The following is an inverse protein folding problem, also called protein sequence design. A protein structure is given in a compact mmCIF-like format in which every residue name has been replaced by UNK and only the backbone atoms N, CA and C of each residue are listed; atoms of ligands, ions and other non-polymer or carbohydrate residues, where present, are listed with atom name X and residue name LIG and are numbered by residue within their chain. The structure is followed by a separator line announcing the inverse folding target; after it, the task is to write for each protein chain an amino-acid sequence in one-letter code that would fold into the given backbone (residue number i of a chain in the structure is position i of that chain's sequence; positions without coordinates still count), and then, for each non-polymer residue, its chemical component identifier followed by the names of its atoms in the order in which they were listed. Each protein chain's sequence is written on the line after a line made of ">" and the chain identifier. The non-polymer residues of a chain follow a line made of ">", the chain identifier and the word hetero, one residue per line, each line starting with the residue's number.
data_IF_101199550912
#
_entry.id   IF_101199550912
#
_cell.length_a   1.000
_cell.length_b   1.000
_cell.length_c   1.000
_cell.angle_alpha   90.00
_cell.angle_beta   90.00
_cell.angle_gamma   90.00
#
_symmetry.space_group_name_H-M   'P 1'
#
loop_
_entity.id
_entity.type
_entity.pdbx_description
1 polymer ?
#
# COMPACT_ATOMS: atom_id res chain seq x y z
N UNK A 1 20.15 -14.12 15.27
CA UNK A 1 20.40 -13.57 13.93
C UNK A 1 20.93 -12.34 13.43
N UNK A 2 21.93 -11.92 12.60
CA UNK A 2 22.17 -10.41 12.05
C UNK A 2 20.94 -10.39 10.49
N UNK A 3 20.19 -9.69 10.59
CA UNK A 3 19.41 -9.27 9.79
C UNK A 3 19.35 -8.33 8.59
N UNK A 4 19.16 -8.04 7.90
CA UNK A 4 18.80 -6.69 6.66
C UNK A 4 17.89 -6.19 6.17
N UNK A 5 17.46 -5.98 6.21
CA UNK A 5 16.12 -5.07 5.60
C UNK A 5 16.38 -4.05 5.01
N UNK A 6 15.80 -4.46 3.87
CA UNK A 6 16.02 -3.43 2.57
C UNK A 6 14.18 -2.48 2.09
N UNK A 7 14.47 -1.46 2.72
CA UNK A 7 13.62 -0.80 2.33
C UNK A 7 12.91 -0.05 4.05
N UNK A 8 12.83 1.05 4.05
CA UNK A 8 12.29 1.39 5.28
C UNK A 8 11.08 2.12 5.24
N UNK A 9 10.29 1.77 4.22
CA UNK A 9 8.87 1.96 3.83
C UNK A 9 7.52 1.30 5.11
N UNK A 10 6.67 1.29 4.98
CA UNK A 10 6.04 0.85 6.53
C UNK A 10 5.90 -1.33 6.31
N UNK A 11 6.00 -1.49 5.27
CA UNK A 11 6.27 -2.97 5.42
C UNK A 11 7.99 -3.35 6.23
N UNK A 12 8.97 -2.81 5.54
CA UNK A 12 10.36 -3.28 6.09
C UNK A 12 10.49 -2.59 7.77
N UNK A 13 9.56 -1.59 8.13
CA UNK A 13 9.50 -1.17 9.48
C UNK A 13 8.89 -2.13 10.56
N UNK A 14 7.75 -2.55 9.57
CA UNK A 14 7.19 -3.73 10.63
C UNK A 14 7.90 -4.85 10.78
N UNK A 15 8.61 -5.15 9.89
CA UNK A 15 9.05 -6.28 10.01
C UNK A 15 10.25 -5.81 10.60
N UNK A 16 11.15 -5.02 11.02
CA UNK A 16 12.58 -4.69 11.63
C UNK A 16 11.53 -4.54 12.99
N UNK A 17 10.47 -4.46 13.25
CA UNK A 17 9.77 -4.16 14.90
C UNK A 17 9.85 -5.30 15.11
N UNK A 18 9.45 -6.29 14.42
CA UNK A 18 8.74 -7.55 15.37
C UNK A 18 9.66 -8.67 14.89
N UNK A 19 10.59 -8.80 14.36
CA UNK A 19 12.16 -9.52 14.26
C UNK A 19 13.06 -8.89 15.72
N UNK A 20 13.40 -7.24 15.55
CA UNK A 20 13.75 -7.35 16.86
C UNK A 20 13.49 -7.53 18.05
N UNK A 21 11.92 -7.45 18.28
CA UNK A 21 11.47 -7.81 19.37
C UNK A 21 11.85 -9.40 19.76
N UNK A 22 11.79 -10.09 18.67
CA UNK A 22 12.24 -11.68 18.78
C UNK A 22 13.80 -11.67 18.90
N UNK A 23 14.49 -10.71 19.33
CA UNK A 23 15.88 -10.64 19.73
C UNK A 23 16.56 -10.97 18.12
N UNK A 24 16.75 -10.61 17.11
CA UNK A 24 17.26 -10.33 16.36
C UNK A 24 18.19 -8.97 16.30
N UNK A 25 19.59 -9.06 15.50
CA UNK A 25 20.37 -8.04 15.79
C UNK A 25 19.77 -7.22 14.61
N UNK A 26 19.27 -6.53 14.20
CA UNK A 26 18.02 -5.84 12.44
C UNK A 26 19.05 -4.81 12.11
N UNK A 27 19.33 -4.52 11.17
CA UNK A 27 19.57 -3.59 10.35
C UNK A 27 18.53 -3.07 9.22
N UNK A 28 18.18 -2.28 9.45
CA UNK A 28 16.84 -1.53 8.52
C UNK A 28 17.91 -0.27 7.72
N UNK A 29 17.83 -0.70 6.32
CA UNK A 29 18.28 0.51 5.34
C UNK A 29 17.23 0.87 4.32
N UNK A 30 17.42 2.05 4.25
CA UNK A 30 16.72 2.89 3.45
C UNK A 30 17.36 4.03 2.92
N UNK A 31 17.58 4.24 1.55
CA UNK A 31 17.78 5.45 0.50
C UNK A 31 17.35 6.83 0.62
N UNK A 32 16.07 7.06 1.52
CA UNK A 32 15.81 8.42 1.69
C UNK A 32 16.29 8.97 3.10
N UNK A 33 16.23 9.76 3.29
CA UNK A 33 16.73 10.72 4.38
C UNK A 33 15.65 10.43 5.51
N UNK A 34 14.45 9.66 5.48
CA UNK A 34 13.31 9.11 6.41
C UNK A 34 12.97 7.95 6.19
N UNK A 35 12.05 7.21 7.13
CA UNK A 35 11.16 6.11 6.84
C UNK A 35 9.81 6.84 6.22
N UNK A 36 9.53 6.04 5.40
CA UNK A 36 8.29 5.75 4.60
C UNK A 36 7.84 7.18 3.60
N UNK A 37 8.81 7.65 3.17
CA UNK A 37 8.74 8.91 2.37
C UNK A 37 8.26 8.39 1.16
N UNK A 38 8.19 7.08 0.46
CA UNK A 38 7.37 6.58 -0.90
C UNK A 38 6.10 6.13 -0.92
N UNK A 39 5.89 5.00 -1.12
CA UNK A 39 4.00 4.20 -1.28
C UNK A 39 3.73 4.50 -0.50
N UNK A 40 4.35 4.40 0.87
CA UNK A 40 3.96 4.44 2.25
C UNK A 40 3.42 6.05 2.30
N UNK A 41 3.77 7.38 2.02
CA UNK A 41 3.08 8.73 2.20
C UNK A 41 1.87 8.86 1.08
N UNK A 42 2.35 8.30 -0.32
CA UNK A 42 1.55 8.70 -1.70
C UNK A 42 0.96 7.41 -1.86
N UNK A 43 -0.69 7.94 -1.18
CA UNK A 43 -1.51 6.90 -1.75
C UNK A 43 -2.94 7.52 -1.08
N UNK A 44 -3.92 6.91 -1.51
CA UNK A 44 -4.95 7.40 -1.20
C UNK A 44 -5.91 7.35 0.53
N UNK A 45 -4.81 6.68 1.36
CA UNK A 45 -5.01 6.83 2.97
C UNK A 45 -6.05 5.73 3.34
N UNK A 46 -6.47 5.04 2.80
CA UNK A 46 -7.70 3.72 2.56
C UNK A 46 -7.15 2.47 3.39
N UNK A 47 -7.73 2.34 4.34
CA UNK A 47 -7.89 1.19 5.45
C UNK A 47 -8.60 0.51 4.75
N UNK A 48 -8.64 -0.49 3.35
CA UNK A 48 -9.30 -0.97 2.50
C UNK A 48 -10.22 -2.30 3.76
N UNK A 49 -11.34 -2.31 3.56
CA UNK A 49 -12.09 -3.34 4.30
C UNK A 49 -13.34 -4.56 3.03
N UNK A 50 -12.45 -4.46 1.49
CA UNK A 50 -12.87 -5.20 0.57
C UNK A 50 -13.85 -4.47 -0.38
N UNK A 51 -14.63 -3.33 -0.16
CA UNK A 51 -15.67 -2.70 -0.59
C UNK A 51 -15.10 -2.44 -1.81
N UNK A 52 -14.01 -1.81 -2.53
CA UNK A 52 -13.45 -1.77 -3.80
C UNK A 52 -13.18 -3.18 -4.59
N UNK A 53 -12.74 -4.35 -4.20
CA UNK A 53 -11.94 -5.55 -5.04
C UNK A 53 -13.19 -6.59 -5.04
N UNK A 54 -14.73 -6.20 -5.69
CA UNK A 54 -15.78 -7.39 -5.99
C UNK A 54 -14.74 -8.33 -6.88
N UNK A 55 -14.40 -7.92 -7.94
CA UNK A 55 -13.63 -8.58 -8.80
C UNK A 55 -12.34 -9.60 -7.96
N UNK A 56 -12.17 -9.61 -6.99
CA UNK A 56 -11.39 -10.12 -6.42
C UNK A 56 -11.30 -10.35 -4.96
N UNK A 57 -12.01 -11.68 -4.27
CA UNK A 57 -12.31 -12.08 -3.35
C UNK A 57 -11.08 -12.42 -2.15
N UNK A 58 -9.83 -13.03 -2.62
CA UNK A 58 -8.68 -12.94 -2.13
C UNK A 58 -8.11 -11.46 -1.88
N UNK A 59 -7.93 -11.00 -2.54
CA UNK A 59 -7.62 -9.51 -2.08
C UNK A 59 -8.31 -8.54 -1.24
N UNK A 60 -9.79 -8.61 -1.14
CA UNK A 60 -10.96 -8.09 -0.08
C UNK A 60 -10.66 -8.90 1.03
N UNK A 61 -10.32 -10.29 1.02
CA UNK A 61 -10.45 -11.36 2.51
C UNK A 61 -8.92 -10.92 2.97
N UNK A 62 -7.56 -11.34 2.35
CA UNK A 62 -6.29 -10.69 2.57
C UNK A 62 -6.37 -9.12 3.14
N UNK A 63 -7.18 -7.96 2.99
CA UNK A 63 -7.52 -7.10 3.25
C UNK A 63 -8.17 -7.15 4.95
N UNK A 64 -9.07 -8.00 4.89
CA UNK A 64 -10.18 -7.81 6.20
C UNK A 64 -9.38 -8.83 7.33
N UNK A 65 -8.39 -9.64 6.78
CA UNK A 65 -7.35 -10.67 7.65
C UNK A 65 -6.14 -9.52 8.63
N UNK A 66 -5.84 -9.12 7.51
CA UNK A 66 -4.61 -7.92 8.11
C UNK A 66 -5.29 -6.57 9.00
N UNK A 67 -6.63 -6.72 9.04
CA UNK A 67 -6.82 -5.28 9.39
C UNK A 67 -6.82 -5.38 11.06
N UNK A 68 -7.07 -6.49 11.67
CA UNK A 68 -7.14 -6.36 13.49
C UNK A 68 -5.69 -6.49 13.33
N UNK A 69 -4.69 -6.84 13.01
CA UNK A 69 -3.32 -6.94 13.58
C UNK A 69 -3.01 -5.31 13.05
N UNK A 70 -3.38 -4.70 12.22
CA UNK A 70 -3.05 -3.33 11.59
C UNK A 70 -3.54 -2.16 13.01
N UNK A 71 -5.09 -2.49 12.96
CA UNK A 71 -5.73 -1.68 14.16
C UNK A 71 -4.92 -1.42 15.29
N UNK A 72 -4.80 -3.18 15.91
CA UNK A 72 -4.25 -3.18 17.36
C UNK A 72 -2.77 -2.32 17.47
N UNK A 73 -2.17 -2.12 16.17
CA UNK A 73 -0.56 -2.04 16.57
C UNK A 73 -0.29 0.36 16.29
N UNK A 74 -1.95 0.12 15.00
CA UNK A 74 -2.19 1.61 14.46
C UNK A 74 -3.11 2.33 14.93
N UNK A 75 -4.03 1.93 15.27
CA UNK A 75 -5.56 2.47 15.40
C UNK A 75 -5.60 3.54 15.64
N UNK A 76 -4.53 4.10 16.58
CA UNK A 76 -4.80 5.43 17.06
C UNK A 76 -4.02 6.70 15.38
N UNK A 77 -3.80 6.04 14.34
CA UNK A 77 -3.05 6.88 13.23
C UNK A 77 -4.47 6.24 12.11
N UNK A 78 -5.91 6.09 12.80
CA UNK A 78 -7.21 5.42 11.75
C UNK A 78 -8.11 6.61 12.33
N UNK A 79 -8.65 6.99 11.18
CA UNK A 79 -9.84 7.90 11.34
C UNK A 79 -11.38 7.14 10.67
N UNK A 80 -12.35 6.84 11.53
CA UNK A 80 -13.32 6.08 11.15
C UNK A 80 -14.92 6.31 11.44
N UNK A 81 -15.19 7.80 11.82
CA UNK A 81 -15.61 8.48 12.54
C UNK A 81 -16.55 9.26 11.27
N UNK A 82 -16.95 9.17 9.88
CA UNK A 82 -16.78 9.74 8.54
C UNK A 82 -18.08 9.30 7.91
N UNK A 83 -18.73 9.89 6.90
CA UNK A 83 -19.58 9.50 5.75
C UNK A 83 -18.46 8.91 5.08
N UNK A 84 -18.77 7.87 4.56
CA UNK A 84 -18.04 7.21 3.04
C UNK A 84 -18.94 6.39 2.67
N UNK A 85 -19.33 6.84 1.10
CA UNK A 85 -20.36 6.36 -0.05
C UNK A 85 -19.09 5.41 -0.90
N UNK A 86 -19.99 4.75 -1.32
CA UNK A 86 -19.76 3.89 -2.59
C UNK A 86 -20.87 3.28 -3.24
N UNK A 87 -20.86 4.47 -4.83
CA UNK A 87 -21.37 4.60 -5.58
C UNK A 87 -21.44 3.51 -6.71
N UNK A 88 -22.42 2.83 -7.09
CA UNK A 88 -22.37 1.95 -8.92
C UNK A 88 -22.84 2.77 -9.94
N UNK A 89 -21.65 3.52 -10.79
CA UNK A 89 -21.95 4.17 -12.13
C UNK A 89 -23.22 3.47 -12.81
N UNK A 90 -24.02 4.64 -13.27
CA UNK A 90 -25.07 4.03 -14.39
C UNK A 90 -24.63 3.37 -15.73
N UNK A 91 -23.35 3.98 -16.09
CA UNK A 91 -23.18 3.62 -17.28
C UNK A 91 -21.41 2.83 -17.08
N UNK A 92 -21.04 1.84 -18.06
CA UNK A 92 -19.56 1.57 -17.88
C UNK A 92 -19.24 1.11 -16.38
N UNK A 93 -19.63 0.83 -15.85
CA UNK A 93 -19.70 -0.40 -14.52
C UNK A 93 -19.48 -1.21 -15.06
N UNK A 94 -18.31 -1.93 -14.58
CA UNK A 94 -18.08 -3.41 -14.53
C UNK A 94 -18.79 -4.49 -13.48
N UNK A 95 -19.11 -3.73 -12.58
CA UNK A 95 -20.36 -4.42 -11.99
C UNK A 95 -22.01 -3.55 -11.61
N UNK A 96 -22.55 -4.44 -11.20
CA UNK A 96 -24.28 -4.06 -10.78
C UNK A 96 -24.45 -4.10 -9.40
N UNK A 97 -25.31 -3.35 -8.84
CA UNK A 97 -26.09 -3.07 -7.61
C UNK A 97 -25.74 -4.16 -6.55
N UNK A 98 -26.88 -5.40 -7.43
CA UNK A 98 -27.05 -6.82 -7.04
C UNK A 98 -25.79 -7.90 -6.38
N UNK A 99 -24.32 -7.48 -7.68
CA UNK A 99 -23.50 -7.92 -7.59
C UNK A 99 -22.57 -7.14 -6.33
N UNK A 100 -22.46 -5.71 -6.14
CA UNK A 100 -21.82 -5.27 -5.29
C UNK A 100 -22.79 -5.80 -3.71
N UNK A 101 -23.61 -6.25 -3.33
CA UNK A 101 -24.12 -6.42 -2.49
C UNK A 101 -23.87 -7.68 -2.20
N UNK A 102 -24.09 -8.66 -2.96
CA UNK A 102 -23.95 -10.49 -2.99
C UNK A 102 -22.65 -10.69 -2.50
N UNK A 103 -21.78 -9.80 -3.30
CA UNK A 103 -20.36 -9.49 -2.71
C UNK A 103 -19.94 -9.26 -0.86
N UNK A 104 -20.52 -8.00 -0.92
CA UNK A 104 -20.65 -7.64 0.64
C UNK A 104 -21.13 -8.66 1.42
N UNK A 105 -22.21 -9.23 0.95
CA UNK A 105 -22.81 -10.14 1.98
C UNK A 105 -21.92 -12.09 1.90
N UNK A 106 -21.22 -11.92 0.95
CA UNK A 106 -19.97 -13.22 0.94
C UNK A 106 -18.90 -12.93 1.75
N UNK A 107 -18.44 -12.19 1.81
CA UNK A 107 -16.97 -11.50 2.30
C UNK A 107 -17.68 -10.69 3.81
N UNK A 108 -18.91 -10.49 3.97
CA UNK A 108 -19.45 -10.74 5.42
C UNK A 108 -19.02 -8.99 6.25
N UNK A 109 -19.12 -8.30 5.06
CA UNK A 109 -18.67 -6.96 5.18
C UNK A 109 -20.44 -5.41 5.03
N UNK A 110 -20.57 -4.95 6.19
CA UNK A 110 -21.55 -4.14 6.26
C UNK A 110 -21.77 -2.92 5.41
N UNK A 111 -23.15 -2.76 5.00
CA UNK A 111 -23.31 -1.48 4.24
C UNK A 111 -24.66 -1.08 4.56
N UNK A 112 -25.32 0.23 4.20
CA UNK A 112 -26.55 0.56 4.31
C UNK A 112 -26.82 1.90 2.60
N UNK A 113 -28.13 1.58 2.36
CA UNK A 113 -28.02 2.13 1.21
C UNK A 113 -28.41 3.38 1.79
N UNK A 114 -27.65 4.30 0.65
CA UNK A 114 -27.98 5.86 1.02
C UNK A 114 -27.27 7.11 0.14
N UNK A 115 -27.56 7.95 -0.49
CA UNK A 115 -26.76 9.12 -0.70
C UNK A 115 -26.31 10.11 -0.29
N UNK A 116 -25.52 10.66 -0.15
CA UNK A 116 -24.78 12.35 0.16
C UNK A 116 -25.84 13.40 -0.19
N UNK A 117 -25.55 14.68 -0.53
CA UNK A 117 -26.10 15.60 -0.93
C UNK A 117 -25.42 15.69 -1.91
N UNK A 118 -26.67 15.55 -3.58
CA UNK A 118 -26.05 15.71 -5.15
C UNK A 118 -25.15 16.62 -5.29
N UNK A 119 -25.05 17.66 -4.71
CA UNK A 119 -23.26 18.49 -4.77
C UNK A 119 -22.01 17.38 -5.01
N UNK A 120 -22.74 16.67 -3.85
CA UNK A 120 -21.11 15.54 -3.70
C UNK A 120 -20.95 14.65 -4.39
N UNK A 121 -22.22 13.84 -5.02
CA UNK A 121 -22.78 12.92 -6.00
C UNK A 121 -23.48 12.96 -7.09
N UNK A 122 -23.36 13.06 -7.89
CA UNK A 122 -24.65 13.80 -9.03
C UNK A 122 -25.69 12.37 -9.07
N UNK A 123 -26.09 12.18 -8.26
CA UNK A 123 -27.56 11.12 -8.61
C UNK A 123 -27.84 10.66 -9.91
N UNK A 124 -27.87 11.45 -11.35
CA UNK A 124 -27.84 10.89 -12.63
C UNK A 124 -27.32 9.98 -12.89
N UNK A 125 -25.86 10.03 -12.29
CA UNK A 125 -25.24 9.48 -13.00
C UNK A 125 -24.53 7.86 -12.46
N UNK A 126 -25.68 8.01 -11.32
CA UNK A 126 -25.21 6.77 -10.48
C UNK A 126 -26.69 5.45 -10.50
N UNK A 127 -26.35 4.72 -10.76
CA UNK A 127 -27.50 3.43 -10.60
C UNK A 127 -27.85 2.91 -9.15
N UNK A 128 -26.91 2.69 -8.15
CA UNK A 128 -27.09 2.91 -6.75
C UNK A 128 -26.01 3.68 -5.41
N UNK A 129 -26.17 3.47 -4.46
CA UNK A 129 -24.87 4.45 -3.71
C UNK A 129 -25.04 3.59 -1.88
N UNK A 130 -24.31 3.04 -1.45
CA UNK A 130 -24.12 2.37 -0.30
C UNK A 130 -23.08 3.48 0.32
N UNK A 131 -23.83 3.66 1.87
CA UNK A 131 -22.75 3.94 3.19
C UNK A 131 -21.99 2.87 3.64
N UNK A 132 -20.87 2.85 3.71
CA UNK A 132 -19.84 1.86 4.05
C UNK A 132 -19.13 2.37 5.21
N UNK A 133 -18.39 1.55 6.50
CA UNK A 133 -17.60 2.39 7.19
C UNK A 133 -16.39 1.77 7.33
N UNK A 134 -16.00 2.03 6.00
CA UNK A 134 -14.35 2.08 5.61
C UNK A 134 -13.54 3.23 6.28
N UNK A 135 -12.37 2.71 7.04
CA UNK A 135 -11.35 3.92 7.15
C UNK A 135 -10.62 4.43 6.45
N UNK A 136 -10.21 5.42 6.96
CA UNK A 136 -8.91 6.43 6.78
C UNK A 136 -7.45 6.05 7.50
N UNK A 137 -6.08 6.50 7.36
CA UNK A 137 -5.04 6.37 8.14
C UNK A 137 -4.78 8.00 7.72
N UNK A 138 -4.03 8.36 8.68
CA UNK A 138 -3.41 9.47 8.87
C UNK A 138 -1.61 9.44 8.62
N UNK A 139 -1.50 9.87 7.11
CA UNK A 139 0.10 9.48 7.31
C UNK A 139 0.94 9.60 8.28
N UNK A 140 1.12 11.21 8.79
CA UNK A 140 2.02 11.76 9.74
C UNK A 140 1.50 11.28 10.96
N UNK A 141 0.52 11.05 11.27
CA UNK A 141 0.36 10.27 12.73
C UNK A 141 1.47 8.84 12.61
N UNK A 142 0.79 8.40 11.28
CA UNK A 142 1.43 6.37 11.59
C UNK A 142 2.89 6.49 11.47
N UNK A 143 3.32 7.52 10.59
CA UNK A 143 5.16 7.67 10.41
C UNK A 143 5.34 7.93 12.03
N UNK A 144 4.51 8.47 12.95
CA UNK A 144 5.62 9.06 13.82
C UNK A 144 5.22 8.19 14.92
N UNK A 145 3.72 7.64 14.92
CA UNK A 145 4.09 6.33 15.40
C UNK A 145 5.36 5.00 15.42
N UNK A 146 5.42 4.40 14.36
CA UNK A 146 6.36 3.91 13.62
C UNK A 146 8.07 4.21 13.91
N UNK A 147 8.23 5.54 13.68
CA UNK A 147 9.31 5.90 14.63
C UNK A 147 9.06 6.35 15.93
N UNK A 148 8.50 6.36 16.62
CA UNK A 148 8.43 6.13 18.08
C UNK A 148 9.18 5.02 18.54
N UNK A 149 8.02 4.02 17.63
CA UNK A 149 8.18 2.26 17.93
C UNK A 149 9.55 1.73 17.85
N UNK A 150 10.63 2.26 16.33
CA UNK A 150 11.80 1.90 16.18
C UNK A 150 12.54 2.72 17.28
N UNK A 151 12.36 3.80 17.35
CA UNK A 151 13.37 4.33 18.79
C UNK A 151 13.03 3.48 20.02
N UNK A 152 12.14 2.54 20.30
CA UNK A 152 12.40 2.27 21.39
C UNK A 152 12.82 0.74 21.18
N UNK A 153 13.63 0.44 20.11
CA UNK A 153 13.41 -1.35 19.85
C UNK A 153 15.84 -0.89 19.49
N UNK A 154 16.20 -2.07 19.32
CA UNK A 154 17.74 -2.35 19.02
C UNK A 154 17.70 -2.10 17.52
N UNK A 155 17.43 -1.92 16.74
CA UNK A 155 16.98 -1.59 15.40
C UNK A 155 17.82 -0.66 15.05
N UNK A 156 19.37 -1.02 13.90
CA UNK A 156 20.05 0.11 13.62
C UNK A 156 19.39 0.49 12.16
N UNK A 157 18.18 1.91 12.23
CA UNK A 157 18.17 2.56 11.54
C UNK A 157 19.51 3.23 10.24
N UNK A 158 19.01 2.85 9.41
CA UNK A 158 20.38 3.49 8.06
C UNK A 158 20.03 4.27 7.07
N UNK A 159 19.41 5.76 7.46
CA UNK A 159 18.99 6.52 6.52
C UNK A 159 20.12 6.79 5.65
N UNK A 160 19.49 7.42 4.62
CA UNK A 160 20.60 7.90 3.56
C UNK A 160 21.81 6.58 3.20
N UNK A 161 21.14 5.70 2.59
CA UNK A 161 21.97 4.55 2.67
C UNK A 161 21.03 3.83 2.09
N UNK A 162 21.58 3.62 0.73
CA UNK A 162 21.63 2.99 -0.63
C UNK A 162 22.31 1.71 -0.88
N UNK A 163 21.44 0.39 -0.74
CA UNK A 163 21.63 -0.78 -0.63
C UNK A 163 22.06 -0.76 -2.17
N UNK A 164 23.64 -1.47 -2.71
CA UNK A 164 24.01 -1.37 -3.64
C UNK A 164 23.99 -2.77 -4.79
N UNK A 165 24.35 -4.33 -3.64
CA UNK A 165 24.19 -5.16 -4.08
C UNK A 165 23.62 -6.06 -2.77
N UNK A 166 23.57 -7.47 -2.79
CA UNK A 166 23.61 -8.62 -2.22
C UNK A 166 24.04 -9.87 -2.83
N UNK A 167 24.81 -10.31 -2.15
CA UNK A 167 25.31 -11.96 -2.82
C UNK A 167 25.75 -12.98 -1.50
N UNK A 168 25.26 -14.12 -2.21
CA UNK A 168 25.41 -14.66 -0.82
C UNK A 168 26.35 -15.46 -1.32
N UNK A 169 27.01 -15.95 0.11
CA UNK A 169 28.17 -16.43 0.17
C UNK A 169 28.45 -18.32 0.46
N UNK A 170 29.67 -18.54 0.53
CA UNK A 170 29.79 -19.83 0.46
C UNK A 170 29.40 -20.63 1.93
N UNK A 171 29.09 -19.86 2.75
CA UNK A 171 28.59 -20.40 4.19
C UNK A 171 27.48 -20.22 4.15
N UNK A 172 26.70 -19.74 3.13
CA UNK A 172 25.36 -19.26 3.45
C UNK A 172 24.56 -18.13 4.07
N UNK A 173 25.90 -17.37 4.54
CA UNK A 173 25.54 -15.99 5.07
C UNK A 173 25.26 -15.05 3.55
N UNK A 174 24.74 -13.85 3.98
CA UNK A 174 25.36 -12.82 2.76
C UNK A 174 25.78 -11.69 2.98
N UNK A 175 26.55 -11.26 2.20
CA UNK A 175 27.19 -10.08 1.96
C UNK A 175 26.06 -8.86 1.39
N UNK A 176 25.97 -8.04 2.04
CA UNK A 176 24.94 -6.72 2.26
C UNK A 176 26.14 -5.66 1.92
N UNK A 177 25.90 -5.25 0.57
CA UNK A 177 26.79 -3.93 0.09
C UNK A 177 26.12 -2.73 0.12
N UNK A 178 26.28 -1.66 0.59
CA UNK A 178 25.89 -0.27 1.18
C UNK A 178 26.22 0.56 0.22
N UNK A 179 25.85 2.23 0.43
CA UNK A 179 27.05 3.11 -0.22
C UNK A 179 27.74 3.80 1.19
N UNK A 180 27.41 2.58 2.19
CA UNK A 180 28.45 3.65 3.46
C UNK A 180 29.29 2.82 3.87
N UNK A 181 28.82 0.66 3.95
CA UNK A 181 29.80 0.10 4.36
C UNK A 181 29.18 -1.68 3.44
N UNK A 182 30.08 -2.40 3.55
CA UNK A 182 29.91 -4.09 3.69
C UNK A 182 29.38 -4.57 4.81
N UNK A 183 28.27 -5.41 4.93
CA UNK A 183 28.14 -6.16 6.63
C UNK A 183 27.71 -7.30 5.74
N UNK A 184 27.81 -8.68 6.30
CA UNK A 184 27.29 -10.05 6.76
C UNK A 184 26.42 -10.57 7.63
N UNK A 185 25.37 -10.72 6.80
CA UNK A 185 24.18 -11.03 7.28
C UNK A 185 23.75 -12.74 7.17
N UNK A 186 23.06 -12.79 8.23
CA UNK A 186 22.51 -14.34 8.44
C UNK A 186 21.18 -14.37 7.35
N UNK A 187 20.23 -13.20 7.43
CA UNK A 187 19.13 -12.90 6.71
C UNK A 187 18.93 -11.28 6.04
N UNK A 188 18.69 -11.72 5.15
CA UNK A 188 18.07 -10.59 4.38
C UNK A 188 16.71 -10.73 3.49
N UNK A 189 16.25 -9.81 3.86
CA UNK A 189 14.43 -9.18 3.13
C UNK A 189 14.79 -8.48 2.43
N UNK A 190 13.95 -8.11 1.29
CA UNK A 190 14.10 -7.41 0.38
C UNK A 190 12.32 -6.89 0.73
N UNK A 191 12.63 -5.32 0.67
CA UNK A 191 11.03 -4.43 1.17
C UNK A 191 11.28 -3.69 0.31
N UNK A 192 11.95 -3.28 -0.67
CA UNK A 192 12.01 -2.06 -1.35
C UNK A 192 11.24 -2.15 -2.37
N UNK A 193 10.27 -2.64 -2.63
CA UNK A 193 8.67 -2.40 -3.26
C UNK A 193 9.19 -2.07 -4.89
N UNK A 194 9.14 -0.79 -5.40
CA UNK A 194 9.42 -0.40 -6.48
C UNK A 194 11.04 -1.53 -6.93
N UNK A 195 11.95 -1.19 -6.17
CA UNK A 195 13.37 -2.10 -6.60
C UNK A 195 13.35 -3.75 -6.57
N UNK A 196 11.78 -3.99 -6.50
CA UNK A 196 11.63 -5.44 -6.02
C UNK A 196 12.74 -6.74 -6.61
N UNK A 197 12.61 -6.39 -8.09
CA UNK A 197 13.30 -7.66 -9.18
C UNK A 197 14.65 -7.22 -8.97
N UNK A 198 15.37 -5.70 -9.09
CA UNK A 198 16.24 -5.32 -9.19
C UNK A 198 17.20 -6.01 -7.67
N UNK A 199 16.87 -6.35 -6.70
CA UNK A 199 17.48 -6.93 -5.64
C UNK A 199 16.94 -8.64 -5.95
N UNK A 200 16.28 -8.74 -6.35
CA UNK A 200 16.09 -10.24 -6.70
C UNK A 200 17.34 -10.62 -7.81
N UNK A 201 17.33 -9.59 -9.09
CA UNK A 201 18.16 -10.13 -9.82
C UNK A 201 19.81 -10.39 -9.41
N UNK A 202 20.20 -9.36 -8.15
CA UNK A 202 21.15 -9.34 -7.66
C UNK A 202 21.63 -10.96 -7.02
N UNK A 203 20.41 -11.16 -6.87
CA UNK A 203 20.38 -13.05 -6.03
C UNK A 203 20.30 -14.10 -7.07
N UNK A 204 20.35 -13.80 -8.31
CA UNK A 204 19.93 -14.73 -9.84
C UNK A 204 18.71 -14.97 -9.88
N UNK A 205 17.72 -14.36 -8.91
CA UNK A 205 15.97 -14.65 -9.18
C UNK A 205 15.44 -14.14 -10.15
N UNK A 206 15.41 -14.65 -10.97
CA UNK A 206 14.31 -14.25 -12.39
C UNK A 206 13.69 -13.19 -11.76
N UNK A 207 13.54 -12.01 -12.78
CA UNK A 207 12.88 -11.24 -12.52
C UNK A 207 11.42 -11.44 -12.76
N UNK A 208 10.18 -10.69 -12.36
CA UNK A 208 8.59 -10.76 -12.74
C UNK A 208 8.68 -9.86 -13.27
N UNK A 209 7.62 -9.92 -14.74
CA UNK A 209 6.95 -9.12 -15.19
C UNK A 209 6.00 -8.14 -14.27
N UNK A 210 6.14 -6.96 -13.73
CA UNK A 210 5.74 -6.22 -13.00
C UNK A 210 5.00 -4.67 -13.76
N UNK A 211 3.88 -4.49 -13.70
CA UNK A 211 3.51 -3.14 -14.03
C UNK A 211 3.97 -2.18 -13.03
N UNK A 212 4.66 -1.23 -13.76
CA UNK A 212 4.72 0.05 -13.05
C UNK A 212 4.15 1.02 -13.36
N UNK A 213 3.40 1.76 -12.63
CA UNK A 213 2.74 2.81 -13.13
C UNK A 213 3.00 4.02 -12.35
N UNK A 214 2.78 5.49 -13.17
CA UNK A 214 3.41 6.74 -12.56
C UNK A 214 1.59 7.34 -12.41
N UNK A 215 1.67 7.39 -11.21
CA UNK A 215 0.44 7.72 -10.30
C UNK A 215 0.97 9.18 -9.41
N UNK A 216 -0.23 10.54 -9.78
CA UNK A 216 -0.41 11.42 -9.36
C UNK A 216 -1.93 11.30 -8.53
N UNK A 217 -1.95 12.09 -7.26
CA UNK A 217 -2.59 12.33 -6.44
C UNK A 217 -2.89 13.32 -6.16
N UNK A 218 -4.10 14.38 -6.82
CA UNK A 218 -4.14 16.13 -6.48
C UNK A 218 -4.43 16.17 -4.86
N UNK A 219 -4.20 17.14 -4.13
CA UNK A 219 -5.14 17.22 -2.87
C UNK A 219 -5.44 19.09 -3.32
N UNK A 220 -7.19 18.66 -2.41
CA UNK A 220 -7.65 20.02 -2.12
C UNK A 220 -8.45 20.48 -1.07
N UNK A 221 -8.99 21.41 -0.77
CA UNK A 221 -9.37 22.01 0.77
C UNK A 221 -10.97 22.24 -0.45
N UNK A 222 -12.08 21.54 1.08
CA UNK A 222 -13.27 22.05 0.65
C UNK A 222 -14.23 22.16 1.83
N UNK A 223 -14.47 23.25 2.44
CA UNK A 223 -15.18 23.50 3.83
C UNK A 223 -16.63 22.11 3.76
N UNK A 224 -16.37 21.30 4.45
CA UNK A 224 -17.54 20.49 4.42
C UNK A 224 -17.05 19.47 5.95
N UNK A 225 -18.04 18.87 6.35
CA UNK A 225 -17.78 17.41 7.20
C UNK A 225 -17.09 16.32 6.25
N UNK A 226 -16.45 15.67 6.97
CA UNK A 226 -15.45 14.44 6.77
C UNK A 226 -16.64 13.46 5.63
N UNK A 227 -16.07 13.57 4.56
CA UNK A 227 -16.39 12.58 4.09
C UNK A 227 -15.70 11.77 3.13
N UNK A 228 -16.15 10.55 2.49
CA UNK A 228 -15.53 10.07 1.32
C UNK A 228 -16.49 9.50 0.30
N UNK A 229 -15.87 9.75 -0.90
CA UNK A 229 -16.61 9.13 -1.84
C UNK A 229 -15.95 8.33 -2.97
N UNK A 230 -16.66 7.49 -3.54
CA UNK A 230 -15.97 6.38 -4.64
C UNK A 230 -17.53 6.00 -5.60
N UNK A 231 -17.03 5.93 -6.58
CA UNK A 231 -17.52 5.42 -7.67
C UNK A 231 -17.34 4.78 -8.36
N UNK A 232 -18.01 3.38 -8.86
CA UNK A 232 -17.50 2.27 -9.35
C UNK A 232 -18.23 1.08 -9.80
N UNK A 233 -17.57 0.71 -10.63
CA UNK A 233 -16.54 -0.40 -10.61
C UNK A 233 -15.72 -0.05 -12.36
N UNK A 234 -14.23 0.59 -12.73
CA UNK A 234 -14.16 0.96 -13.45
C UNK A 234 -13.47 2.34 -13.85
N UNK A 235 -13.27 2.77 -14.87
CA UNK A 235 -12.52 4.30 -15.00
C UNK A 235 -12.99 5.09 -14.36
N UNK A 236 -13.16 5.55 -13.28
CA UNK A 236 -14.10 5.98 -12.16
C UNK A 236 -13.40 7.28 -11.21
N UNK A 237 -14.31 7.71 -10.31
CA UNK A 237 -12.49 8.37 -9.52
C UNK A 237 -13.48 8.23 -7.91
N UNK A 238 -12.13 8.55 -7.03
CA UNK A 238 -12.73 8.76 -5.40
C UNK A 238 -12.06 10.05 -4.68
N UNK A 239 -12.69 10.74 -3.86
CA UNK A 239 -12.18 11.74 -3.03
C UNK A 239 -11.96 10.82 -1.70
N UNK A 240 -10.95 11.19 -1.02
CA UNK A 240 -10.89 10.15 0.45
C UNK A 240 -10.36 11.70 0.77
N UNK A 241 -10.78 11.51 2.69
CA UNK A 241 -9.83 12.51 3.41
C UNK A 241 -8.20 12.37 3.58
N UNK A 242 -7.74 13.60 3.39
CA UNK A 242 -6.71 12.91 3.81
C UNK A 242 -5.88 12.89 5.39
N UNK A 243 -6.28 11.92 6.08
CA UNK A 243 -5.66 11.50 7.34
C UNK A 243 -6.50 12.41 8.27
N UNK A 244 -6.14 12.58 9.01
CA UNK A 244 -7.19 13.69 10.35
C UNK A 244 -7.14 15.32 9.73
N UNK A 245 -6.68 15.58 9.19
CA UNK A 245 -7.12 16.89 8.78
C UNK A 245 -8.27 17.05 8.13
N UNK A 246 -8.44 18.25 8.85
CA UNK A 246 -9.77 19.23 8.04
C UNK A 246 -10.45 19.45 7.01
N UNK A 247 -10.88 19.24 6.19
CA UNK A 247 -11.05 19.95 5.03
C UNK A 247 -10.26 19.92 4.04
N UNK A 248 -9.30 18.75 4.33
CA UNK A 248 -8.40 18.06 3.21
C UNK A 248 -8.55 16.94 3.05
N UNK A 249 -8.37 16.94 1.61
CA UNK A 249 -9.07 15.64 0.72
C UNK A 249 -8.05 15.09 -0.31
N UNK A 250 -8.24 14.01 -0.48
CA UNK A 250 -7.40 13.45 -1.94
C UNK A 250 -7.88 13.25 -2.63
N UNK A 251 -7.71 13.16 -3.67
CA UNK A 251 -8.50 13.07 -5.44
C UNK A 251 -7.48 12.22 -6.12
N UNK A 252 -8.31 10.64 -6.36
CA UNK A 252 -8.00 9.89 -7.62
C UNK A 252 -8.90 9.27 -8.44
N UNK A 253 -8.85 9.49 -10.10
CA UNK A 253 -9.38 8.93 -10.82
C UNK A 253 -8.68 8.06 -11.39
N UNK A 254 -9.13 6.64 -11.69
CA UNK A 254 -8.39 5.30 -12.24
C UNK A 254 -7.93 5.43 -13.49
N UNK A 255 -8.40 5.85 -14.20
CA UNK A 255 -7.64 6.43 -15.57
C UNK A 255 -6.73 7.61 -15.74
N UNK A 256 -7.36 8.66 -15.06
CA UNK A 256 -6.26 9.75 -15.29
C UNK A 256 -5.14 9.92 -14.19
N UNK A 257 -5.26 9.58 -13.23
CA UNK A 257 -4.54 9.60 -12.27
C UNK A 257 -2.97 8.64 -12.47
N UNK A 258 -3.12 7.67 -13.59
CA UNK A 258 -2.52 7.04 -14.35
C UNK A 258 -1.55 7.71 -15.31
N UNK A 259 -0.64 8.44 -15.15
CA UNK A 259 0.07 9.02 -16.21
C UNK A 259 0.83 8.49 -17.22
N UNK A 260 1.40 7.31 -17.08
CA UNK A 260 2.00 6.49 -18.03
C UNK A 260 2.09 5.17 -17.20
N UNK A 261 1.85 3.66 -17.72
CA UNK A 261 2.26 2.38 -17.20
C UNK A 261 3.00 1.67 -18.24
N UNK A 262 4.45 1.06 -17.56
CA UNK A 262 5.01 0.16 -18.03
C UNK A 262 4.99 -1.45 -17.57
N UNK A 263 4.52 -2.35 -18.15
CA UNK A 263 4.88 -4.20 -17.73
C UNK A 263 6.07 -4.22 -18.24
N UNK A 264 7.01 -4.24 -17.39
CA UNK A 264 8.55 -4.48 -17.48
C UNK A 264 8.79 -5.10 -16.24
N UNK A 265 10.17 -5.61 -16.39
CA UNK A 265 10.84 -6.30 -14.94
C UNK A 265 12.08 -5.52 -14.31
N UNK A 266 12.24 -4.15 -15.20
CA UNK A 266 12.66 -2.86 -14.11
C UNK A 266 12.23 -1.71 -13.42
N UNK A 267 12.15 -1.24 -12.76
CA UNK A 267 11.90 -0.15 -12.69
C UNK A 267 11.91 1.20 -13.59
N UNK A 268 11.19 1.70 -14.68
CA UNK A 268 11.28 2.82 -15.30
C UNK A 268 11.63 3.61 -15.67
N UNK A 269 12.07 4.86 -16.14
CA UNK A 269 12.06 6.23 -15.92
C UNK A 269 10.30 6.90 -16.78
N UNK A 270 9.45 7.80 -15.88
CA UNK A 270 8.73 8.05 -16.57
C UNK A 270 8.79 9.56 -17.24
N UNK A 271 8.14 9.74 -18.30
CA UNK A 271 8.62 11.09 -18.93
C UNK A 271 7.74 12.40 -18.69
N UNK A 272 6.03 11.93 -18.66
CA UNK A 272 4.80 12.67 -18.21
C UNK A 272 5.29 13.77 -17.19
N UNK A 273 4.87 14.66 -17.84
CA UNK A 273 4.70 15.68 -16.52
C UNK A 273 3.54 16.19 -15.44
N UNK A 274 3.75 15.23 -14.02
CA UNK A 274 2.21 15.39 -13.69
C UNK A 274 1.33 16.61 -13.90
N UNK A 275 2.06 18.14 -13.34
CA UNK A 275 1.59 19.40 -13.86
C UNK A 275 0.29 19.00 -14.76
N UNK A 276 0.85 18.89 -15.81
CA UNK A 276 -0.11 18.97 -17.43
C UNK A 276 -1.29 18.45 -17.41
N UNK A 277 -1.54 17.01 -16.53
CA UNK A 277 -2.84 16.39 -16.19
C UNK A 277 -3.38 16.68 -15.00
N UNK A 278 -3.44 17.56 -14.28
CA UNK A 278 -4.10 17.81 -13.08
C UNK A 278 -5.47 18.30 -13.55
N UNK A 279 -5.54 19.39 -14.61
CA UNK A 279 -6.63 19.94 -14.92
C UNK A 279 -7.61 18.46 -15.46
N UNK A 280 -6.96 17.87 -16.27
CA UNK A 280 -7.66 16.50 -16.55
C UNK A 280 -8.44 15.24 -15.52
N UNK A 281 -7.89 15.63 -14.80
CA UNK A 281 -8.06 14.64 -13.57
C UNK A 281 -9.32 15.28 -12.80
N UNK A 282 -9.82 16.39 -12.62
CA UNK A 282 -10.48 17.38 -11.92
C UNK A 282 -11.84 17.43 -12.57
N UNK A 283 -11.80 17.44 -13.96
CA UNK A 283 -12.42 17.70 -14.98
C UNK A 283 -13.50 16.67 -15.12
N UNK A 284 -12.71 15.21 -15.27
CA UNK A 284 -13.54 14.09 -15.70
C UNK A 284 -13.98 13.86 -13.80
N UNK A 285 -13.34 13.90 -13.13
CA UNK A 285 -14.00 13.50 -12.07
C UNK A 285 -15.52 14.47 -11.33
N UNK A 286 -15.11 15.60 -12.44
CA UNK A 286 -16.32 16.82 -11.73
C UNK A 286 -17.77 16.15 -12.24
N UNK A 287 -17.52 15.28 -13.01
CA UNK A 287 -18.90 14.74 -13.95
C UNK A 287 -19.62 13.92 -13.07
N UNK A 288 -19.22 13.24 -11.96
CA UNK A 288 -19.87 12.59 -10.74
C UNK A 288 -20.15 13.28 -9.75
N UNK A 289 -18.82 13.88 -9.44
CA UNK A 289 -18.80 14.84 -7.82
C UNK A 289 -18.88 16.28 -8.11
N UNK A 290 -19.86 16.75 -8.87
CA UNK A 290 -20.16 18.59 -8.78
C UNK A 290 -19.62 19.38 -8.36
N UNK A 291 -18.95 19.52 -6.88
CA UNK A 291 -18.52 19.92 -6.06
C UNK A 291 -17.08 20.93 -6.26
N UNK A 292 -16.31 19.26 -6.86
CA UNK A 292 -15.09 19.55 -7.29
C UNK A 292 -14.81 20.79 -8.62
N UNK A 293 -15.47 21.11 -9.20
CA UNK A 293 -14.97 22.81 -9.71
C UNK A 293 -15.48 23.43 -8.87
N UNK A 294 -15.76 23.86 -7.28
CA UNK A 294 -15.42 24.62 -6.40
C UNK A 294 -14.35 24.82 -5.84
N UNK A 295 -13.80 23.60 -5.47
CA UNK A 295 -12.56 23.22 -4.68
C UNK A 295 -11.69 24.57 -4.68
N UNK A 296 -10.73 24.41 -3.57
CA UNK A 296 -9.45 24.86 -2.96
C UNK A 296 -8.34 23.79 -3.43
N UNK A 297 -7.70 24.06 -4.87
CA UNK A 297 -6.50 23.18 -4.96
C UNK A 297 -5.28 23.56 -4.60
N UNK A 298 -4.49 22.22 -3.72
CA UNK A 298 -3.38 22.61 -2.61
C UNK A 298 -2.40 21.79 -3.73
N UNK A 299 -2.42 21.48 -4.91
CA UNK A 299 -1.27 20.84 -5.71
C UNK A 299 -1.58 19.29 -6.05
N UNK A 300 -0.67 18.23 -5.98
CA UNK A 300 -0.57 16.48 -6.02
C UNK A 300 0.96 16.63 -5.58
N UNK A 301 0.74 14.79 -5.31
CA UNK A 301 1.86 14.27 -4.92
C UNK A 301 1.73 13.58 -6.05
N UNK A 302 3.14 12.76 -6.27
CA UNK A 302 3.36 11.68 -7.37
C UNK A 302 3.78 10.88 -6.80
N UNK A 303 4.01 9.34 -7.38
CA UNK A 303 4.77 8.44 -6.91
C UNK A 303 4.74 7.36 -8.24
N UNK A 304 5.87 6.36 -8.44
CA UNK A 304 6.08 5.00 -9.32
C UNK A 304 5.05 4.04 -8.23
N UNK A 305 4.04 3.39 -8.56
CA UNK A 305 3.62 2.26 -8.08
C UNK A 305 3.64 0.96 -9.04
N UNK A 306 4.05 0.32 -8.03
CA UNK A 306 4.39 -1.33 -8.60
C UNK A 306 3.17 -2.45 -8.61
N UNK A 307 2.65 -2.92 -9.18
CA UNK A 307 1.68 -4.25 -9.56
C UNK A 307 1.57 -5.29 -10.08
N UNK A 308 0.98 -6.11 -9.87
CA UNK A 308 0.94 -7.59 -10.86
C UNK A 308 0.18 -7.22 -12.29
N UNK A 309 0.13 -7.39 -13.30
CA UNK A 309 -1.04 -7.34 -14.56
C UNK A 309 -1.57 -8.62 -14.08
N UNK A 310 -3.04 -8.08 -13.26
CA UNK A 310 -3.74 -8.88 -13.88
C UNK A 310 -5.02 -8.45 -14.45
N UNK A 311 -6.54 -9.28 -14.25
CA UNK A 311 -7.74 -8.33 -15.11
C UNK A 311 -8.80 -8.30 -13.99
N UNK A 312 -8.18 -8.63 -12.39
CA UNK A 312 -9.65 -8.72 -11.32
C UNK A 312 -9.06 -7.48 -11.04
N UNK A 313 -8.27 -6.78 -10.90
CA UNK A 313 -7.87 -5.90 -9.89
C UNK A 313 -7.18 -6.04 -8.59
N UNK A 314 -6.90 -7.46 -9.02
CA UNK A 314 -5.90 -8.00 -7.49
C UNK A 314 -4.67 -7.35 -7.23
N UNK A 315 -4.49 -7.01 -5.95
CA UNK A 315 -3.55 -6.28 -4.93
C UNK A 315 -3.00 -7.10 -3.76
N UNK A 316 -2.95 -8.21 -3.89
CA UNK A 316 -2.32 -9.41 -2.80
C UNK A 316 -0.95 -8.79 -2.49
N UNK A 317 -0.95 -8.80 -1.52
CA UNK A 317 0.39 -8.87 -0.34
C UNK A 317 1.10 -10.43 -0.84
N UNK A 318 2.48 -10.30 -1.25
CA UNK A 318 3.03 -11.90 -1.47
C UNK A 318 4.69 -11.89 -0.50
N UNK A 319 3.99 -12.53 -0.15
CA UNK A 319 5.88 -12.83 0.56
C UNK A 319 6.64 -14.33 -0.39
N UNK A 320 7.77 -13.94 -1.29
CA UNK A 320 8.27 -14.97 -1.58
C UNK A 320 9.72 -15.67 -0.56
N UNK A 321 9.26 -16.66 -0.84
CA UNK A 321 10.76 -17.98 -0.51
C UNK A 321 11.21 -18.39 -1.11
N UNK A 322 12.64 -18.49 -1.30
CA UNK A 322 13.46 -19.14 -2.35
C UNK A 322 14.44 -20.69 -1.75
N UNK A 323 14.15 -21.94 -2.44
CA UNK A 323 14.91 -23.18 -2.06
C UNK A 323 16.30 -22.80 -2.02
N UNK A 324 16.48 -22.37 -3.07
CA UNK A 324 18.28 -22.03 -2.88
C UNK A 324 19.01 -20.71 -2.44
N UNK A 325 18.15 -20.20 -1.92
CA UNK A 325 18.11 -19.36 -0.79
C UNK A 325 17.11 -18.96 0.55
N UNK A 326 17.46 -19.93 1.08
CA UNK A 326 16.60 -20.33 2.45
C UNK A 326 16.75 -19.19 3.39
N UNK A 327 17.51 -18.26 3.36
CA UNK A 327 17.53 -17.09 4.23
C UNK A 327 16.93 -15.71 3.75
N UNK A 328 16.63 -15.68 2.44
CA UNK A 328 16.47 -14.23 1.51
C UNK A 328 15.02 -14.62 1.59
N UNK A 329 14.29 -13.76 1.89
CA UNK A 329 12.78 -13.12 1.57
C UNK A 329 12.61 -12.00 0.69
N UNK A 330 11.87 -12.06 -0.19
CA UNK A 330 11.68 -10.64 -0.60
C UNK A 330 9.75 -10.78 -0.63
N UNK A 331 9.06 -9.40 -0.37
CA UNK A 331 7.98 -8.51 -0.24
C UNK A 331 7.48 -7.93 -1.15
N UNK A 332 6.37 -8.42 -1.94
CA UNK A 332 5.66 -7.34 -2.86
C UNK A 332 4.61 -7.12 -2.52
N UNK A 333 4.38 -5.92 -1.82
CA UNK A 333 3.63 -5.21 -1.15
C UNK A 333 2.11 -4.71 -2.05
N UNK A 334 0.95 -5.23 -1.41
CA UNK A 334 -0.55 -4.66 -1.84
C UNK A 334 -1.32 -4.14 -1.32
N UNK A 335 -1.41 -4.76 0.23
CA UNK A 335 -2.36 -3.90 1.05
C UNK A 335 -1.72 -3.07 2.62
N UNK A 336 -2.31 -2.08 2.27
CA UNK A 336 -1.17 -1.35 4.19
C UNK A 336 -1.45 -2.53 5.21
N UNK A 337 -2.79 -2.76 5.36
CA UNK A 337 -3.42 -3.68 6.73
C UNK A 337 -2.01 -4.98 6.77
N UNK A 338 -1.79 -5.33 5.68
CA UNK A 338 -1.21 -6.62 5.54
C UNK A 338 0.48 -6.54 6.24
N UNK A 339 0.79 -5.48 6.47
CA UNK A 339 2.25 -4.89 7.08
C UNK A 339 2.34 -5.71 8.37
N UNK A 340 2.11 -6.05 9.07
CA UNK A 340 2.37 -6.53 10.40
C UNK A 340 2.04 -8.15 10.03
N UNK A 341 0.89 -8.78 9.36
CA UNK A 341 0.86 -10.21 8.65
C UNK A 341 2.02 -10.61 8.15
N UNK A 342 2.76 -9.84 7.27
CA UNK A 342 4.24 -10.14 6.74
C UNK A 342 5.10 -10.17 7.73
N UNK A 343 4.83 -9.31 8.54
CA UNK A 343 6.32 -9.27 9.56
C UNK A 343 6.27 -10.55 10.44
N UNK A 344 4.72 -10.97 10.97
CA UNK A 344 4.72 -12.07 11.84
C UNK A 344 4.99 -13.34 11.05
N UNK A 345 4.75 -13.55 9.95
CA UNK A 345 4.97 -14.68 9.14
C UNK A 345 6.15 -14.75 8.78
N UNK A 346 6.67 -13.69 8.80
CA UNK A 346 8.58 -14.37 8.57
C UNK A 346 8.81 -14.57 9.81
N UNK A 347 8.94 -13.42 10.94
CA UNK A 347 8.96 -14.19 11.90
C UNK A 347 9.08 -15.77 12.71
N UNK A 348 8.13 -16.19 12.00
CA UNK A 348 7.29 -17.62 12.33
C UNK A 348 8.33 -18.37 11.45
N UNK A 349 8.54 -18.37 9.91
CA UNK A 349 9.46 -18.84 9.39
C UNK A 349 10.77 -18.94 9.65
N UNK A 350 11.30 -18.22 9.90
CA UNK A 350 12.37 -17.87 11.26
C UNK A 350 12.65 -18.72 12.27
N UNK A 351 11.52 -18.76 13.40
CA UNK A 351 11.12 -19.18 14.35
C UNK A 351 11.29 -20.81 14.48
N UNK A 352 10.19 -21.71 12.96
CA UNK A 352 10.26 -22.60 13.04
C UNK A 352 11.44 -23.33 12.43
N UNK A 353 12.36 -22.93 11.76
CA UNK A 353 14.20 -22.91 11.49
C UNK A 353 14.66 -23.24 12.29
N UNK A 354 14.28 -22.57 13.62
CA UNK A 354 15.31 -22.99 14.69
C UNK A 354 14.55 -24.06 15.68
N UNK A 355 13.27 -24.63 15.47
CA UNK A 355 12.36 -25.34 15.96
C UNK A 355 12.48 -26.94 15.69
N UNK A 356 12.50 -27.02 14.31
CA UNK A 356 12.67 -27.99 13.32
C UNK A 356 13.75 -29.04 13.57
N UNK A 357 14.88 -28.02 13.77
CA UNK A 357 15.84 -29.19 14.77
C UNK A 357 15.19 -29.70 16.00
N UNK A 358 14.43 -29.53 16.66
CA UNK A 358 14.03 -30.26 17.84
C UNK A 358 13.08 -31.54 17.50
N UNK A 359 11.89 -31.50 16.45
CA UNK A 359 10.80 -32.28 16.15
C UNK A 359 10.85 -33.16 14.73
N UNK A 360 12.10 -33.75 14.60
CA UNK A 360 12.31 -34.90 13.57
C UNK A 360 12.10 -35.89 14.04
N UNK A 361 10.81 -36.79 14.77
CA UNK A 361 10.87 -38.43 14.60
C UNK A 361 10.45 -38.49 13.92
#
# INVERSE_FOLDING_TARGET
>A
MKVAIIGGGLFGCCIALELSKSGHEVDLIEEQGDIMMQASKVNHNRIHLGYHYIRSIATAEQSIEGLLSFMFNFGNAVKYQFANYYAIAKHNSKTSPEKFLEFCDNVGISYDEGYPDKEFLDPVQLEACYKVPEPVFDYNHLKKMVGDYLAKTSVNLQLNTKCLNVKKQADGTYLVKTSKEEKVCDVVINASYVNFNTINEWMGISPKPLLYEHVVIPTFKYKTDTLGLTVMDGEFCSVMPKGMNENEFLLYHVKHSVLESKLIDKRPEFKKIAADYENEIYENSSLFMPFLRKVERQGFSEITRVVHKNTDDARLTELYTFDEHKNYFAVLSGKITTCYQVAIEIKHILQDKITVKRFKI
#
